data_IF_957963519758
#
_entry.id   IF_957963519758
#
_cell.length_a   1.000
_cell.length_b   1.000
_cell.length_c   1.000
_cell.angle_alpha   90.00
_cell.angle_beta   90.00
_cell.angle_gamma   90.00
#
_symmetry.space_group_name_H-M   'P 1'
#
loop_
_entity.id
_entity.type
_entity.pdbx_description
1 polymer ?
#
# COMPACT_ATOMS: atom_id res chain seq x y z
N UNK A 1 8.25 30.37 -32.83
CA UNK A 1 9.07 30.37 -34.28
C UNK A 1 9.62 31.65 -34.44
N UNK A 2 10.93 31.97 -34.60
CA UNK A 2 11.67 32.91 -34.32
C UNK A 2 12.74 33.07 -35.72
N UNK A 3 12.55 34.26 -36.15
CA UNK A 3 13.81 34.31 -37.02
C UNK A 3 15.05 35.42 -36.36
N UNK A 4 16.51 34.09 -36.47
CA UNK A 4 17.51 34.46 -36.00
C UNK A 4 17.80 35.98 -35.81
N UNK A 5 17.18 36.87 -37.14
CA UNK A 5 18.63 37.84 -38.00
C UNK A 5 17.60 39.13 -37.27
N UNK A 6 15.83 38.75 -37.39
CA UNK A 6 15.25 40.28 -37.68
C UNK A 6 13.67 40.17 -35.92
N UNK A 7 14.28 39.27 -35.54
CA UNK A 7 13.52 39.04 -33.94
C UNK A 7 11.93 38.57 -34.36
N UNK A 8 11.79 38.68 -35.59
CA UNK A 8 10.25 38.41 -36.03
C UNK A 8 9.50 36.94 -35.59
N UNK A 9 8.95 36.64 -35.14
CA UNK A 9 8.26 35.26 -34.56
C UNK A 9 6.76 35.17 -35.43
N UNK A 10 6.30 34.28 -35.23
CA UNK A 10 5.00 33.05 -35.73
C UNK A 10 4.76 32.24 -34.34
N UNK A 11 3.43 32.18 -34.38
CA UNK A 11 2.96 30.92 -33.72
C UNK A 11 2.33 30.09 -34.78
N UNK A 12 2.23 28.41 -34.11
CA UNK A 12 1.67 27.82 -34.98
C UNK A 12 0.07 27.56 -34.24
N UNK A 13 -0.77 27.28 -35.61
CA UNK A 13 -2.31 26.94 -34.99
C UNK A 13 -2.18 25.67 -34.52
N UNK A 14 -3.19 25.03 -33.95
CA UNK A 14 -3.53 23.92 -33.53
C UNK A 14 -3.15 22.49 -34.10
N UNK A 15 -3.00 22.35 -35.47
CA UNK A 15 -2.71 21.62 -35.77
C UNK A 15 -1.15 21.35 -36.63
N UNK A 16 -0.42 22.70 -35.68
CA UNK A 16 1.14 22.77 -35.82
C UNK A 16 1.36 23.61 -37.30
N UNK A 17 0.15 23.90 -37.95
CA UNK A 17 1.16 24.36 -39.42
C UNK A 17 1.21 25.97 -38.85
N UNK A 18 2.15 26.88 -39.61
CA UNK A 18 2.36 28.55 -39.28
C UNK A 18 2.71 28.53 -40.86
N UNK A 19 2.28 30.16 -40.87
CA UNK A 19 3.24 30.80 -41.85
C UNK A 19 3.56 32.38 -41.27
N UNK A 20 5.20 32.34 -42.34
CA UNK A 20 5.85 33.33 -41.94
C UNK A 20 6.42 34.33 -43.25
N UNK A 21 6.54 35.00 -43.41
CA UNK A 21 6.94 35.77 -44.66
C UNK A 21 8.51 36.01 -44.18
N UNK A 22 9.46 35.20 -44.82
CA UNK A 22 10.83 35.77 -44.61
C UNK A 22 11.72 35.30 -45.95
N UNK A 23 13.04 36.25 -46.14
CA UNK A 23 14.22 35.84 -47.39
C UNK A 23 14.53 34.62 -47.49
N UNK A 24 14.37 34.57 -48.81
CA UNK A 24 15.45 33.08 -48.79
C UNK A 24 16.85 33.05 -48.21
N UNK A 25 17.28 32.05 -47.97
CA UNK A 25 18.85 31.67 -46.52
C UNK A 25 18.58 32.02 -45.40
N UNK A 26 16.91 33.21 -44.92
CA UNK A 26 16.60 33.07 -43.49
C UNK A 26 17.06 32.15 -42.77
N UNK A 27 17.80 32.04 -41.57
CA UNK A 27 17.71 31.17 -40.37
C UNK A 27 16.11 31.47 -39.68
N UNK A 28 15.49 30.05 -39.30
CA UNK A 28 14.20 29.83 -38.46
C UNK A 28 14.71 29.16 -37.31
N UNK A 29 14.77 29.76 -35.76
CA UNK A 29 14.34 29.23 -34.69
C UNK A 29 13.35 28.16 -34.55
N UNK A 30 12.84 27.39 -34.16
CA UNK A 30 11.68 26.64 -34.46
C UNK A 30 11.41 25.93 -33.01
N UNK A 31 11.29 26.38 -31.57
CA UNK A 31 11.51 25.91 -30.63
C UNK A 31 9.71 26.01 -29.81
N UNK A 32 9.27 24.63 -28.99
CA UNK A 32 7.97 24.39 -28.56
C UNK A 32 8.39 23.84 -26.57
N UNK A 33 7.66 23.83 -25.81
CA UNK A 33 7.86 24.11 -24.61
C UNK A 33 7.92 22.03 -24.37
N UNK A 34 8.96 21.59 -24.14
CA UNK A 34 9.10 19.47 -24.10
C UNK A 34 9.76 19.79 -25.22
N UNK A 35 10.40 20.96 -26.27
CA UNK A 35 11.32 20.05 -27.52
C UNK A 35 12.67 20.59 -27.47
N UNK A 36 13.81 20.14 -28.10
CA UNK A 36 14.95 20.83 -28.25
C UNK A 36 14.59 21.57 -29.24
N UNK A 37 15.31 23.20 -29.54
CA UNK A 37 14.88 24.05 -30.85
C UNK A 37 15.87 23.80 -31.82
N UNK A 38 14.90 23.50 -33.11
CA UNK A 38 15.77 23.06 -33.85
C UNK A 38 15.92 24.29 -35.31
N UNK A 39 17.06 24.33 -35.90
CA UNK A 39 17.16 25.61 -36.68
C UNK A 39 17.12 25.12 -38.30
N UNK A 40 16.42 25.54 -38.78
CA UNK A 40 16.10 25.82 -40.16
C UNK A 40 16.50 26.91 -41.00
N UNK A 41 17.34 26.37 -41.83
CA UNK A 41 17.73 27.64 -42.90
C UNK A 41 16.60 27.49 -44.24
N UNK A 42 15.89 28.27 -44.54
CA UNK A 42 14.57 28.43 -45.97
C UNK A 42 15.26 28.34 -46.86
N UNK A 43 15.06 27.63 -47.49
CA UNK A 43 15.49 26.94 -49.12
C UNK A 43 14.35 27.56 -49.86
N UNK A 44 14.27 27.88 -51.08
CA UNK A 44 13.29 28.14 -51.81
C UNK A 44 12.33 27.36 -52.48
N UNK A 45 11.40 27.26 -51.42
CA UNK A 45 10.15 26.00 -51.02
C UNK A 45 9.33 26.77 -50.29
N UNK A 46 8.14 26.95 -51.12
CA UNK A 46 6.63 27.19 -50.12
C UNK A 46 5.91 26.64 -49.13
N UNK A 47 6.97 25.34 -48.94
CA UNK A 47 6.03 24.13 -47.82
C UNK A 47 7.67 23.72 -46.99
N UNK A 48 7.70 23.98 -45.92
CA UNK A 48 8.78 22.92 -44.80
C UNK A 48 8.49 22.48 -43.33
N UNK A 49 8.26 20.73 -43.71
CA UNK A 49 7.59 20.34 -42.44
C UNK A 49 9.08 20.27 -41.50
N UNK A 50 8.98 20.44 -40.49
CA UNK A 50 10.19 20.46 -38.95
C UNK A 50 9.54 19.35 -38.48
N UNK A 51 10.19 18.38 -38.04
CA UNK A 51 9.79 17.84 -36.93
C UNK A 51 10.66 18.11 -35.49
N UNK A 52 10.32 18.11 -34.65
CA UNK A 52 10.91 18.65 -33.46
C UNK A 52 10.73 17.55 -32.68
N UNK A 53 12.40 17.15 -32.02
CA UNK A 53 12.98 15.79 -31.19
C UNK A 53 12.26 16.44 -30.04
N UNK A 54 11.93 15.24 -28.92
CA UNK A 54 10.98 15.79 -27.61
C UNK A 54 12.60 16.26 -26.63
N UNK A 55 12.65 17.14 -25.82
CA UNK A 55 13.70 17.38 -25.04
C UNK A 55 13.78 16.54 -24.26
N UNK A 56 14.59 15.95 -24.29
CA UNK A 56 14.59 14.18 -23.33
C UNK A 56 16.13 15.10 -22.64
N UNK A 57 16.44 16.02 -22.75
CA UNK A 57 17.24 17.06 -20.97
C UNK A 57 16.18 16.41 -20.21
N UNK A 58 16.30 15.22 -19.40
CA UNK A 58 16.12 14.94 -18.21
C UNK A 58 16.10 16.19 -17.78
N UNK A 59 15.27 16.92 -17.30
CA UNK A 59 15.29 17.71 -15.86
C UNK A 59 15.92 16.90 -15.17
N UNK A 60 17.67 16.80 -14.34
CA UNK A 60 18.14 16.49 -14.42
C UNK A 60 17.65 15.43 -13.19
N UNK A 61 17.78 14.20 -12.62
CA UNK A 61 16.42 13.70 -11.73
C UNK A 61 16.96 14.59 -10.65
N UNK A 62 16.06 14.99 -10.27
CA UNK A 62 15.69 15.87 -8.45
C UNK A 62 15.38 15.38 -7.78
N UNK A 63 15.56 15.09 -7.19
CA UNK A 63 15.54 14.07 -5.79
C UNK A 63 15.41 15.09 -4.57
N UNK A 64 14.26 14.91 -3.57
CA UNK A 64 14.01 16.06 -2.59
C UNK A 64 14.97 14.60 -1.60
N UNK A 65 15.55 15.64 -1.06
CA UNK A 65 16.56 15.70 0.14
C UNK A 65 16.28 16.56 1.59
N UNK A 66 15.81 15.88 2.45
CA UNK A 66 15.35 16.26 3.50
C UNK A 66 14.52 17.89 3.66
N UNK A 67 14.63 18.81 3.30
CA UNK A 67 13.55 19.96 3.42
C UNK A 67 13.71 20.78 1.92
N UNK A 68 14.71 20.10 0.90
CA UNK A 68 15.11 20.96 -0.14
C UNK A 68 14.84 19.62 -1.40
N UNK A 69 15.11 20.08 -2.36
CA UNK A 69 14.97 19.77 -3.87
C UNK A 69 16.53 20.23 -4.19
N UNK A 70 17.34 18.70 -4.43
CA UNK A 70 18.50 19.00 -4.75
C UNK A 70 18.82 17.95 -6.24
N UNK A 71 19.56 18.48 -7.51
CA UNK A 71 19.81 17.39 -8.36
C UNK A 71 20.27 16.22 -7.84
N UNK A 72 20.31 15.11 -8.23
CA UNK A 72 20.76 13.48 -8.23
C UNK A 72 22.45 13.84 -8.45
N UNK A 73 22.53 14.36 -9.87
CA UNK A 73 23.92 14.64 -9.67
C UNK A 73 25.19 14.81 -8.90
N UNK A 74 24.02 16.42 -8.10
CA UNK A 74 24.91 16.96 -6.85
C UNK A 74 24.86 16.06 -5.38
N UNK A 75 24.58 15.10 -5.83
CA UNK A 75 23.99 14.48 -4.52
C UNK A 75 25.25 13.32 -4.29
N UNK A 76 26.39 13.54 -3.36
CA UNK A 76 27.34 12.75 -2.35
C UNK A 76 26.77 11.45 -1.45
N UNK A 77 25.58 11.67 -1.36
CA UNK A 77 25.34 10.06 -0.67
C UNK A 77 24.55 9.04 -1.28
N UNK A 78 24.33 7.82 -0.97
CA UNK A 78 23.47 6.60 -1.54
C UNK A 78 22.15 7.11 -1.56
N UNK A 79 21.89 7.83 -2.44
CA UNK A 79 20.41 8.03 -2.63
C UNK A 79 19.81 6.66 -3.71
N UNK A 80 18.17 5.75 -3.22
CA UNK A 80 17.58 5.47 -3.87
C UNK A 80 16.51 6.26 -4.39
N UNK A 81 15.64 6.18 -5.66
CA UNK A 81 14.75 6.98 -5.91
C UNK A 81 13.76 5.66 -6.63
N UNK A 82 12.71 6.02 -6.51
CA UNK A 82 11.82 5.30 -7.39
C UNK A 82 10.47 6.36 -8.17
N UNK A 83 10.11 6.37 -9.33
CA UNK A 83 9.31 7.16 -9.78
C UNK A 83 7.53 6.32 -9.58
N UNK A 84 6.49 7.34 -9.78
CA UNK A 84 5.53 6.54 -9.38
C UNK A 84 4.92 5.95 -10.58
N UNK A 85 5.71 5.36 -12.10
CA UNK A 85 5.65 4.48 -12.87
C UNK A 85 5.91 3.05 -12.23
N UNK A 86 7.21 3.36 -11.84
CA UNK A 86 7.75 1.99 -10.67
C UNK A 86 7.36 1.62 -9.57
N UNK A 87 5.93 2.62 -9.22
CA UNK A 87 5.27 1.66 -8.18
C UNK A 87 4.06 1.29 -8.34
N UNK A 88 3.27 1.98 -8.96
CA UNK A 88 1.71 1.48 -10.06
C UNK A 88 2.00 0.49 -11.30
N UNK A 89 3.04 0.11 -11.09
CA UNK A 89 3.51 -1.79 -12.10
C UNK A 89 2.87 -3.06 -11.43
N UNK A 90 3.75 -2.42 -9.84
CA UNK A 90 3.08 -3.49 -9.05
C UNK A 90 1.41 -3.13 -8.26
N UNK A 91 0.72 -3.84 -8.82
CA UNK A 91 -0.68 -3.85 -8.34
C UNK A 91 -0.58 -4.65 -7.02
N UNK A 92 -0.43 -3.93 -5.73
CA UNK A 92 -0.61 -4.65 -4.83
C UNK A 92 -1.42 -4.01 -3.55
N UNK A 93 -1.84 -4.39 -2.46
CA UNK A 93 -2.71 -3.66 -1.21
C UNK A 93 -1.65 -2.33 -0.32
N UNK A 94 -0.65 -3.22 -0.53
CA UNK A 94 0.40 -2.15 0.38
C UNK A 94 0.71 -1.67 -0.34
N UNK A 95 1.83 -0.24 -0.02
CA UNK A 95 2.74 0.28 -0.80
C UNK A 95 4.08 -0.81 -0.22
N UNK A 96 4.48 -1.10 0.49
CA UNK A 96 5.50 -1.94 1.06
C UNK A 96 5.53 -2.97 -0.16
N UNK A 97 4.41 -4.04 -0.15
CA UNK A 97 4.55 -4.69 -1.39
C UNK A 97 4.46 -4.30 -2.82
N UNK A 98 4.30 -3.04 -2.89
CA UNK A 98 4.07 -2.30 -4.31
C UNK A 98 6.00 -2.09 -4.83
N UNK A 99 6.68 -1.79 -3.54
CA UNK A 99 8.04 -1.40 -3.59
C UNK A 99 9.23 -2.64 -3.46
N UNK A 100 8.38 -3.76 -2.92
CA UNK A 100 9.64 -4.57 -2.63
C UNK A 100 10.44 -4.90 -3.62
N UNK A 101 12.00 -5.19 -3.76
CA UNK A 101 12.60 -5.80 -4.34
C UNK A 101 13.66 -4.66 -5.81
N UNK A 102 12.28 -3.46 -5.69
CA UNK A 102 12.49 -2.18 -6.48
C UNK A 102 14.02 -1.12 -6.13
N UNK A 103 14.56 -1.34 -4.76
CA UNK A 103 15.49 -0.49 -4.29
C UNK A 103 16.59 -1.00 -3.56
N UNK A 104 17.58 -1.32 -4.58
CA UNK A 104 18.78 -1.67 -3.53
C UNK A 104 19.02 -1.43 -2.30
N UNK A 105 19.54 -2.49 -1.09
CA UNK A 105 19.56 -2.22 0.06
C UNK A 105 18.31 -1.96 0.69
N UNK A 106 17.05 -2.26 0.39
CA UNK A 106 16.04 -1.68 0.83
C UNK A 106 15.32 -3.46 1.57
N UNK A 107 14.97 -3.66 2.12
CA UNK A 107 15.08 -5.21 2.56
C UNK A 107 13.03 -5.05 3.16
N UNK A 108 12.06 -5.30 2.18
CA UNK A 108 11.11 -6.01 2.96
C UNK A 108 10.69 -7.14 3.49
N UNK A 109 10.06 -7.54 4.85
CA UNK A 109 9.53 -9.08 4.83
C UNK A 109 8.61 -8.89 5.44
N UNK A 110 6.93 -9.01 4.17
CA UNK A 110 5.81 -9.21 5.02
C UNK A 110 5.89 -10.51 6.16
N UNK A 111 5.21 -10.09 7.34
CA UNK A 111 5.25 -10.79 8.08
C UNK A 111 3.83 -11.34 7.99
N UNK A 112 2.59 -10.96 7.50
CA UNK A 112 1.34 -11.32 7.38
C UNK A 112 0.86 -11.15 6.30
N UNK A 113 -0.07 -12.17 5.63
CA UNK A 113 -0.98 -11.98 4.37
C UNK A 113 -2.46 -11.45 4.95
N UNK A 114 -2.84 -11.31 5.64
CA UNK A 114 -4.05 -11.16 6.58
C UNK A 114 -4.33 -9.64 5.97
N UNK A 115 -5.78 -9.70 5.04
CA UNK A 115 -6.21 -8.43 4.74
C UNK A 115 -6.15 -7.59 6.02
N UNK A 116 -5.57 -5.94 5.67
CA UNK A 116 -5.89 -4.95 6.31
C UNK A 116 -4.89 -5.10 7.68
N UNK A 117 -3.97 -5.71 7.71
CA UNK A 117 -2.82 -6.07 8.64
C UNK A 117 -1.91 -5.43 7.71
N UNK A 118 -1.24 -4.28 8.28
CA UNK A 118 -0.36 -3.72 7.52
C UNK A 118 1.46 -3.38 8.33
N UNK A 119 2.11 -5.06 8.22
CA UNK A 119 3.11 -4.95 9.80
C UNK A 119 4.01 -5.57 8.84
N UNK A 120 4.34 -4.92 7.54
CA UNK A 120 5.41 -5.46 6.61
C UNK A 120 7.12 -4.68 7.51
N UNK A 121 8.04 -5.53 7.64
CA UNK A 121 9.06 -4.88 8.48
C UNK A 121 10.26 -4.67 7.21
N UNK A 122 9.89 -3.16 7.77
CA UNK A 122 10.96 -2.20 6.34
C UNK A 122 12.33 -1.95 6.66
N UNK A 123 13.08 -2.28 6.31
CA UNK A 123 14.82 -2.27 6.83
C UNK A 123 15.92 -1.89 5.91
N UNK A 124 16.53 -0.63 5.81
CA UNK A 124 17.21 0.03 5.17
C UNK A 124 18.77 -0.75 5.69
N UNK A 125 19.62 -1.58 4.68
CA UNK A 125 21.11 -2.23 4.73
C UNK A 125 21.21 -2.64 6.47
N UNK A 126 19.83 -3.29 6.35
CA UNK A 126 19.95 -4.03 7.90
C UNK A 126 20.23 -3.05 9.30
N UNK A 127 20.29 -2.12 9.12
CA UNK A 127 20.07 -1.24 10.42
C UNK A 127 18.94 -1.29 11.19
N UNK A 128 17.84 -1.31 10.31
CA UNK A 128 16.48 -1.34 11.20
C UNK A 128 15.34 -0.31 10.71
N UNK A 129 14.53 -0.33 11.38
CA UNK A 129 12.79 0.59 10.55
C UNK A 129 13.66 1.88 10.21
N UNK A 130 13.66 2.84 9.07
CA UNK A 130 13.57 3.82 8.59
C UNK A 130 12.79 4.83 9.34
N UNK A 131 13.13 6.22 9.46
CA UNK A 131 12.20 7.38 9.46
C UNK A 131 10.98 7.53 8.24
N UNK A 132 10.09 7.49 8.89
CA UNK A 132 9.05 8.09 7.65
C UNK A 132 8.76 9.58 7.05
N UNK A 133 8.89 10.30 5.97
CA UNK A 133 8.65 11.59 5.95
C UNK A 133 7.36 11.40 4.60
N UNK A 134 6.55 11.86 5.01
CA UNK A 134 5.44 11.95 3.90
C UNK A 134 5.09 14.00 3.76
N UNK A 135 5.28 14.62 2.55
CA UNK A 135 5.63 15.47 2.03
C UNK A 135 6.26 16.72 3.45
N UNK A 136 7.37 16.13 3.43
CA UNK A 136 8.08 16.71 4.53
C UNK A 136 8.17 16.89 5.99
N UNK A 137 6.47 15.83 6.15
CA UNK A 137 6.61 15.65 7.60
C UNK A 137 6.67 14.33 8.18
N UNK A 138 7.89 14.37 9.33
CA UNK A 138 8.17 12.66 9.71
C UNK A 138 6.52 12.49 10.14
N UNK A 139 5.74 10.99 10.17
CA UNK A 139 5.17 10.27 10.05
C UNK A 139 5.63 8.69 11.59
N UNK A 140 4.75 8.73 12.55
CA UNK A 140 5.35 8.06 13.14
C UNK A 140 4.54 6.52 12.70
N UNK A 141 5.87 5.51 12.53
CA UNK A 141 5.77 3.89 12.20
C UNK A 141 5.04 3.82 10.55
N UNK A 142 5.56 2.55 10.65
CA UNK A 142 5.62 1.87 8.87
C UNK A 142 4.46 1.90 8.34
N UNK A 143 3.07 1.79 9.48
CA UNK A 143 1.84 1.46 9.05
C UNK A 143 1.40 2.50 7.62
N UNK A 144 1.59 4.06 8.35
CA UNK A 144 0.95 4.71 7.55
C UNK A 144 1.52 5.07 6.17
N UNK A 145 2.97 4.49 5.99
CA UNK A 145 3.49 4.06 4.59
C UNK A 145 2.84 3.06 3.97
N UNK A 146 2.48 2.38 4.94
CA UNK A 146 2.04 1.34 3.95
C UNK A 146 0.78 1.37 3.42
N UNK A 147 -0.27 2.37 3.72
CA UNK A 147 -1.91 2.20 3.94
C UNK A 147 -2.16 3.35 2.37
N UNK A 148 -0.92 4.22 2.47
CA UNK A 148 -0.85 5.16 1.24
C UNK A 148 -1.48 4.61 0.14
N UNK A 149 -1.95 5.44 -0.68
CA UNK A 149 -2.05 4.71 -2.52
C UNK A 149 -1.01 5.06 -3.13
N UNK A 150 -1.28 4.08 -3.40
CA UNK A 150 -0.06 4.30 -4.68
C UNK A 150 0.04 4.65 -5.88
N UNK A 151 -1.31 5.21 -6.28
CA UNK A 151 -1.53 6.40 -7.28
C UNK A 151 -1.35 7.82 -7.14
N UNK A 152 -1.39 8.26 -5.28
CA UNK A 152 -1.57 9.33 -4.65
C UNK A 152 0.16 9.77 -4.98
N UNK A 153 0.94 9.08 -5.48
CA UNK A 153 2.59 9.35 -5.10
C UNK A 153 3.12 9.45 -6.13
N UNK A 154 4.20 10.74 -6.63
CA UNK A 154 4.86 11.21 -7.73
C UNK A 154 6.31 10.81 -7.34
N UNK A 155 6.56 10.21 -6.02
CA UNK A 155 8.05 9.80 -5.93
C UNK A 155 8.31 8.91 -4.57
N UNK A 156 9.28 8.29 -4.61
CA UNK A 156 9.90 7.79 -3.19
C UNK A 156 11.27 7.98 -3.02
N UNK A 157 12.08 8.37 -2.48
CA UNK A 157 13.91 8.65 -2.10
C UNK A 157 13.77 7.77 -0.80
N UNK A 158 15.02 6.98 -0.66
CA UNK A 158 15.17 6.21 0.35
C UNK A 158 16.93 6.76 0.54
N UNK A 159 16.95 8.08 1.36
CA UNK A 159 18.27 8.02 2.11
C UNK A 159 18.38 6.74 3.09
N UNK A 160 19.86 6.43 2.65
CA UNK A 160 20.42 5.02 3.47
C UNK A 160 22.16 5.14 4.16
N UNK A 161 22.21 6.74 4.53
CA UNK A 161 23.61 6.93 4.74
C UNK A 161 22.98 8.55 6.17
N UNK A 162 24.33 9.31 6.16
CA UNK A 162 24.25 10.06 6.62
C UNK A 162 23.58 11.09 6.12
N UNK A 163 23.20 11.18 5.03
CA UNK A 163 22.14 12.18 4.14
C UNK A 163 20.67 12.32 4.94
N UNK A 164 20.19 11.39 5.67
CA UNK A 164 19.44 11.25 6.36
C UNK A 164 19.25 11.89 7.83
N UNK A 165 20.44 12.73 8.42
CA UNK A 165 21.08 13.16 9.53
C UNK A 165 20.16 14.29 9.72
N UNK A 166 20.15 14.95 8.48
CA UNK A 166 19.06 16.28 8.43
C UNK A 166 17.69 16.09 9.17
N UNK A 167 17.19 14.70 9.75
CA UNK A 167 16.21 14.53 10.18
C UNK A 167 16.17 14.23 11.75
N UNK A 168 17.88 14.36 12.04
CA UNK A 168 17.83 14.45 13.85
C UNK A 168 18.48 12.55 14.02
N UNK A 169 18.33 12.47 14.88
CA UNK A 169 18.71 11.02 16.03
C UNK A 169 18.01 9.80 14.97
N UNK A 170 16.16 10.17 15.50
CA UNK A 170 15.20 9.07 14.80
C UNK A 170 15.72 8.76 13.34
N UNK A 171 16.22 9.27 12.45
CA UNK A 171 16.89 8.81 11.27
C UNK A 171 18.06 7.99 11.05
N UNK A 172 18.59 7.49 12.36
CA UNK A 172 19.98 7.07 12.16
C UNK A 172 20.17 5.85 11.24
N UNK A 173 18.43 4.89 10.91
CA UNK A 173 18.81 3.56 10.34
C UNK A 173 18.15 4.33 8.63
N UNK A 174 18.52 5.30 8.37
CA UNK A 174 17.80 6.26 6.60
C UNK A 174 16.60 6.74 7.00
N UNK A 175 16.05 6.97 6.25
CA UNK A 175 14.74 7.84 6.09
C UNK A 175 14.33 7.26 4.38
N UNK A 176 12.79 7.29 4.70
CA UNK A 176 11.58 7.37 3.42
C UNK A 176 11.29 8.30 3.26
N UNK A 177 11.20 9.18 2.22
CA UNK A 177 11.09 9.97 1.85
C UNK A 177 9.88 10.05 0.48
N UNK A 178 8.37 10.39 1.33
CA UNK A 178 7.62 10.13 -0.12
C UNK A 178 6.74 11.49 -0.19
N UNK A 179 6.97 11.84 -1.72
CA UNK A 179 6.71 12.89 -1.90
C UNK A 179 4.95 12.54 -3.20
N UNK A 180 3.81 13.18 -2.83
CA UNK A 180 2.75 13.52 -3.05
C UNK A 180 3.03 13.94 -4.68
N UNK A 181 1.61 13.55 -5.52
CA UNK A 181 1.38 14.26 -6.54
C UNK A 181 0.85 15.74 -6.13
N UNK A 182 1.59 16.76 -6.81
CA UNK A 182 0.39 18.22 -6.69
C UNK A 182 0.37 18.41 -8.07
N UNK A 183 -0.63 19.39 -8.16
CA UNK A 183 -0.92 19.97 -9.56
C UNK A 183 -0.08 20.04 -10.36
N UNK A 184 -0.05 20.25 -11.89
CA UNK A 184 1.15 20.66 -12.72
C UNK A 184 0.08 21.71 -13.70
N UNK A 185 0.88 22.69 -13.58
CA UNK A 185 0.29 23.95 -14.92
C UNK A 185 0.11 23.19 -16.18
N UNK A 186 -1.30 23.24 -16.63
CA UNK A 186 -2.44 22.83 -17.99
C UNK A 186 -3.69 22.66 -17.87
N UNK A 187 -3.92 22.05 -18.83
CA UNK A 187 -5.41 21.28 -18.78
C UNK A 187 -5.85 20.67 -17.63
N UNK A 188 -7.21 20.73 -17.37
CA UNK A 188 -7.47 19.42 -16.41
C UNK A 188 -7.28 18.12 -17.16
N UNK A 189 -6.92 17.50 -16.21
CA UNK A 189 -6.38 15.82 -16.86
C UNK A 189 -7.63 15.15 -15.46
N UNK A 190 -8.58 14.49 -16.10
CA UNK A 190 -9.12 13.12 -14.86
C UNK A 190 -8.52 11.70 -15.30
N UNK A 191 -8.25 11.45 -14.68
CA UNK A 191 -7.79 9.33 -15.16
C UNK A 191 -8.43 9.10 -13.84
N UNK A 192 -8.30 7.38 -14.14
CA UNK A 192 -9.64 6.93 -13.54
C UNK A 192 -8.84 5.58 -13.84
N UNK A 193 -8.20 4.97 -12.90
CA UNK A 193 -7.14 3.67 -12.28
C UNK A 193 -8.34 2.34 -12.04
N UNK A 194 -8.21 1.17 -12.63
CA UNK A 194 -9.09 0.53 -11.83
C UNK A 194 -8.29 -1.23 -12.10
N UNK A 195 -8.43 -1.79 -10.95
CA UNK A 195 -7.67 -3.03 -11.01
C UNK A 195 -8.36 -4.30 -10.26
N UNK A 196 -8.28 -5.38 -11.14
CA UNK A 196 -9.02 -6.30 -9.85
C UNK A 196 -7.78 -7.51 -10.33
N UNK A 197 -7.46 -8.25 -8.58
CA UNK A 197 -6.84 -9.41 -8.56
C UNK A 197 -7.33 -10.51 -7.86
N UNK A 198 -6.54 -11.47 -8.08
CA UNK A 198 -6.49 -12.98 -7.46
C UNK A 198 -5.47 -13.54 -6.39
N UNK A 199 -5.78 -13.22 -5.76
CA UNK A 199 -4.59 -14.23 -4.41
C UNK A 199 -4.78 -15.31 -4.80
N UNK A 200 -3.89 -16.16 -4.45
CA UNK A 200 -3.48 -17.59 -4.18
C UNK A 200 -2.55 -17.77 -3.36
N UNK A 201 -2.00 -19.03 -2.33
CA UNK A 201 -1.53 -19.11 -1.32
C UNK A 201 -0.16 -19.70 -2.35
N UNK A 202 0.60 -19.50 -2.43
CA UNK A 202 1.92 -19.95 -2.84
C UNK A 202 2.23 -21.19 -2.73
N UNK A 203 2.01 -21.67 -1.70
CA UNK A 203 2.01 -22.84 -1.08
C UNK A 203 1.23 -23.10 0.02
N UNK A 204 0.49 -24.51 0.05
CA UNK A 204 -0.29 -24.88 1.35
C UNK A 204 0.68 -25.99 1.80
N UNK A 205 0.97 -26.47 2.93
CA UNK A 205 1.80 -27.74 3.22
C UNK A 205 0.65 -28.71 2.98
N UNK A 206 1.07 -29.86 2.68
CA UNK A 206 0.23 -30.79 2.87
C UNK A 206 0.03 -31.86 3.94
N UNK A 207 -1.37 -32.32 4.25
CA UNK A 207 -1.49 -32.69 5.59
C UNK A 207 -1.29 -34.34 5.50
N UNK A 208 -1.23 -35.07 6.49
CA UNK A 208 -1.80 -36.24 6.50
C UNK A 208 -3.48 -36.74 6.18
N UNK A 209 -3.12 -37.91 5.32
CA UNK A 209 -4.70 -38.03 5.57
C UNK A 209 -5.48 -39.03 6.54
N UNK A 210 -6.46 -39.27 6.89
CA UNK A 210 -6.48 -40.24 7.91
C UNK A 210 -6.42 -41.55 7.88
N UNK A 211 -5.80 -42.08 6.83
CA UNK A 211 -5.28 -43.27 6.50
C UNK A 211 -3.75 -43.40 7.03
N UNK A 212 -2.67 -42.38 6.92
CA UNK A 212 -1.67 -41.97 6.91
C UNK A 212 -1.77 -41.27 8.32
N UNK A 213 -2.77 -40.66 8.77
CA UNK A 213 -2.87 -40.48 10.55
C UNK A 213 -2.53 -41.19 11.33
N UNK A 214 -3.56 -42.26 10.99
CA UNK A 214 -3.69 -43.86 11.88
C UNK A 214 -2.99 -44.67 12.02
N UNK A 215 -1.80 -44.86 10.90
CA UNK A 215 -0.91 -45.97 10.49
C UNK A 215 0.14 -45.10 11.26
N UNK A 216 0.84 -43.87 11.09
CA UNK A 216 1.77 -43.11 12.27
C UNK A 216 1.19 -43.16 13.27
N UNK A 217 -0.19 -42.74 13.78
CA UNK A 217 -0.61 -43.12 15.37
C UNK A 217 -0.27 -44.32 15.82
N UNK A 218 -0.91 -45.43 15.52
CA UNK A 218 -0.17 -46.89 15.45
C UNK A 218 1.11 -47.15 15.94
N UNK A 219 1.99 -46.86 15.17
CA UNK A 219 3.22 -46.93 14.94
C UNK A 219 4.04 -46.08 16.13
N UNK A 220 3.75 -44.68 16.36
CA UNK A 220 3.79 -44.60 17.72
C UNK A 220 3.75 -44.75 18.77
N UNK A 221 2.56 -45.57 18.83
CA UNK A 221 2.25 -46.13 20.32
C UNK A 221 2.98 -47.13 20.36
N UNK A 222 3.02 -48.30 19.28
CA UNK A 222 4.18 -49.38 19.22
C UNK A 222 5.50 -49.45 19.89
N UNK A 223 5.97 -48.45 19.40
CA UNK A 223 7.78 -47.48 19.44
C UNK A 223 7.78 -47.24 20.66
N UNK A 224 6.47 -46.66 21.36
CA UNK A 224 6.60 -46.21 22.25
C UNK A 224 6.37 -47.63 23.62
N UNK A 225 6.60 -48.31 23.55
CA UNK A 225 6.12 -49.74 24.15
C UNK A 225 4.38 -49.82 24.25
N UNK A 226 3.47 -49.41 24.31
CA UNK A 226 2.54 -49.52 24.50
C UNK A 226 1.32 -50.52 23.25
N UNK A 227 0.25 -50.54 23.67
CA UNK A 227 -0.89 -51.55 23.04
C UNK A 227 -1.09 -49.88 21.39
N UNK A 228 -1.33 -50.61 20.40
CA UNK A 228 -1.92 -50.23 18.91
C UNK A 228 -2.52 -49.13 19.76
N UNK A 229 -2.88 -47.97 18.83
CA UNK A 229 -4.07 -47.13 19.36
C UNK A 229 -5.70 -47.29 19.00
N UNK A 230 -5.20 -48.53 17.90
CA UNK A 230 -6.63 -48.67 16.86
C UNK A 230 -6.25 -50.32 16.51
N UNK A 231 -7.36 -51.14 16.33
CA UNK A 231 -7.38 -52.44 15.81
C UNK A 231 -6.50 -52.62 14.41
N UNK A 232 -6.05 -53.93 14.09
CA UNK A 232 -6.33 -53.96 12.58
C UNK A 232 -7.47 -53.45 12.06
N UNK A 233 -8.32 -53.86 12.00
CA UNK A 233 -9.85 -54.44 11.30
C UNK A 233 -10.44 -52.59 11.47
N UNK A 234 -9.79 -51.80 12.42
CA UNK A 234 -10.28 -50.38 12.16
C UNK A 234 -9.37 -49.89 11.22
N UNK A 235 -8.11 -50.29 11.54
CA UNK A 235 -7.21 -49.44 10.67
C UNK A 235 -7.66 -49.97 9.28
N UNK A 236 -7.71 -51.26 8.82
CA UNK A 236 -8.32 -51.41 7.56
C UNK A 236 -9.70 -50.49 7.10
N UNK A 237 -10.26 -50.29 7.93
CA UNK A 237 -11.87 -49.12 7.77
C UNK A 237 -11.34 -47.66 7.68
N UNK A 238 -10.09 -47.05 8.52
CA UNK A 238 -9.65 -45.84 7.65
C UNK A 238 -8.80 -45.72 6.15
N UNK A 239 -8.31 -47.50 6.15
CA UNK A 239 -7.72 -47.32 4.73
C UNK A 239 -8.51 -47.35 3.81
N UNK A 240 -9.63 -48.16 4.14
CA UNK A 240 -10.84 -48.09 2.84
C UNK A 240 -11.74 -47.14 2.47
N UNK A 241 -11.38 -46.26 3.54
CA UNK A 241 -12.92 -45.21 3.74
C UNK A 241 -14.06 -45.68 3.92
N UNK A 242 -14.18 -46.55 4.90
CA UNK A 242 -15.44 -47.28 5.47
C UNK A 242 -16.39 -45.99 5.85
N UNK A 243 -17.80 -45.86 5.44
CA UNK A 243 -18.88 -44.97 6.28
C UNK A 243 -18.44 -44.43 7.62
N UNK A 244 -18.40 -43.40 8.26
CA UNK A 244 -18.32 -43.17 9.43
C UNK A 244 -16.29 -42.94 9.65
N UNK A 245 -15.51 -43.63 8.59
CA UNK A 245 -14.13 -43.48 8.43
C UNK A 245 -13.54 -42.90 7.44
N UNK A 246 -13.80 -41.72 6.76
CA UNK A 246 -13.84 -40.50 6.35
C UNK A 246 -12.49 -39.83 6.37
N UNK A 247 -11.42 -39.15 5.39
CA UNK A 247 -10.67 -38.59 5.90
C UNK A 247 -11.09 -37.03 5.18
N UNK A 248 -10.96 -35.95 6.47
CA UNK A 248 -11.37 -34.95 6.41
C UNK A 248 -10.57 -33.91 6.47
N UNK A 249 -10.59 -32.59 5.17
CA UNK A 249 -9.38 -31.75 4.77
C UNK A 249 -10.15 -30.64 5.44
N UNK A 250 -9.57 -30.55 6.14
CA UNK A 250 -9.96 -29.15 7.61
C UNK A 250 -9.58 -27.93 6.90
N UNK A 251 -8.36 -27.65 6.04
CA UNK A 251 -7.74 -26.92 5.23
C UNK A 251 -9.18 -26.19 4.28
N UNK A 252 -9.19 -27.36 3.67
CA UNK A 252 -10.02 -27.19 2.51
C UNK A 252 -11.45 -26.71 3.18
N UNK A 253 -11.96 -26.71 4.44
CA UNK A 253 -13.12 -26.45 4.89
C UNK A 253 -13.74 -25.09 4.94
N UNK A 254 -12.39 -24.26 5.18
CA UNK A 254 -12.29 -23.22 6.07
C UNK A 254 -11.93 -22.59 5.06
N UNK A 255 -10.92 -22.93 4.43
CA UNK A 255 -10.12 -21.98 3.35
C UNK A 255 -10.74 -21.98 1.56
N UNK A 256 -10.74 -20.62 0.49
CA UNK A 256 -10.63 -20.61 -0.71
C UNK A 256 -9.79 -20.78 -1.22
N UNK A 257 -9.27 -21.33 -2.48
CA UNK A 257 -7.86 -21.61 -2.87
C UNK A 257 -7.72 -20.38 -3.47
N UNK A 258 -8.46 -19.31 -3.70
CA UNK A 258 -8.44 -17.94 -4.28
C UNK A 258 -9.08 -17.23 -3.67
N UNK A 259 -8.63 -16.01 -3.39
CA UNK A 259 -9.30 -14.60 -2.96
C UNK A 259 -9.56 -13.41 -4.34
N UNK A 260 -10.21 -12.37 -3.48
CA UNK A 260 -10.25 -11.32 -4.70
C UNK A 260 -9.73 -9.94 -3.75
N UNK A 261 -9.24 -8.90 -4.75
CA UNK A 261 -9.14 -7.69 -4.47
C UNK A 261 -9.45 -7.25 -4.98
N UNK A 262 -9.85 -6.00 -4.87
CA UNK A 262 -10.46 -4.37 -5.75
C UNK A 262 -9.85 -3.41 -5.91
N UNK A 263 -8.83 -2.52 -6.68
CA UNK A 263 -9.00 -1.01 -6.21
C UNK A 263 -9.07 -0.35 -7.71
N UNK A 264 -9.60 1.05 -7.08
CA UNK A 264 -9.97 1.95 -8.06
C UNK A 264 -9.54 3.21 -7.34
N UNK A 265 -9.02 4.22 -8.50
CA UNK A 265 -8.72 5.69 -7.92
C UNK A 265 -8.87 6.42 -9.22
N UNK A 266 -9.90 7.48 -8.51
CA UNK A 266 -10.71 8.80 -9.22
C UNK A 266 -9.39 9.73 -9.29
N UNK A 267 -8.87 10.33 -10.30
CA UNK A 267 -7.81 11.68 -9.87
C UNK A 267 -8.19 12.86 -10.93
N UNK A 268 -7.85 13.79 -10.22
CA UNK A 268 -8.03 15.17 -10.80
C UNK A 268 -6.65 16.12 -10.89
N UNK A 269 -6.18 16.35 -11.83
CA UNK A 269 -4.93 16.86 -11.74
C UNK A 269 -4.94 18.07 -13.18
N UNK A 270 -4.50 19.45 -12.43
CA UNK A 270 -4.32 20.77 -13.57
C UNK A 270 -3.92 22.04 -12.84
N UNK A 271 -3.91 23.14 -13.63
CA UNK A 271 -3.40 24.00 -12.86
C UNK A 271 -3.33 25.52 -14.33
N UNK A 272 -2.92 26.53 -13.73
CA UNK A 272 -2.15 27.63 -14.17
C UNK A 272 -1.11 28.16 -13.84
N UNK A 273 -0.71 29.63 -14.32
CA UNK A 273 0.32 29.40 -13.46
C UNK A 273 0.35 30.46 -11.92
N UNK A 274 -0.73 30.09 -11.68
CA UNK A 274 -1.13 31.14 -10.29
C UNK A 274 -1.44 29.65 -9.54
N UNK A 275 -2.63 28.79 -9.79
CA UNK A 275 -2.77 27.81 -9.01
C UNK A 275 -2.21 26.74 -9.77
N UNK A 276 -2.09 25.41 -8.89
CA UNK A 276 -2.16 24.12 -9.02
C UNK A 276 -2.79 23.43 -8.20
N UNK A 277 -3.31 22.23 -8.90
CA UNK A 277 -3.76 21.21 -8.12
C UNK A 277 -4.02 20.26 -8.53
N UNK A 278 -4.13 19.41 -7.37
CA UNK A 278 -4.55 17.44 -7.41
C UNK A 278 -5.61 17.21 -6.53
N UNK A 279 -6.22 16.32 -7.08
CA UNK A 279 -7.12 15.67 -6.14
C UNK A 279 -7.18 14.42 -6.41
N UNK A 280 -7.81 13.57 -5.28
CA UNK A 280 -8.03 12.05 -5.79
C UNK A 280 -8.83 11.40 -4.66
N UNK A 281 -9.94 10.57 -5.23
CA UNK A 281 -10.27 9.46 -4.47
C UNK A 281 -10.00 8.01 -4.85
N UNK A 282 -9.97 7.21 -3.52
CA UNK A 282 -9.50 5.73 -3.87
C UNK A 282 -10.34 4.87 -2.87
N UNK A 283 -10.96 3.80 -3.40
CA UNK A 283 -11.46 2.38 -3.16
C UNK A 283 -10.60 1.20 -3.19
N UNK A 284 -10.40 0.70 -2.16
CA UNK A 284 -9.51 -0.82 -2.27
C UNK A 284 -10.36 -1.57 -1.51
N UNK A 285 -10.63 -2.82 -1.96
CA UNK A 285 -10.87 -3.91 -1.30
C UNK A 285 -10.04 -5.13 -1.37
N UNK A 286 -10.23 -5.93 -0.18
CA UNK A 286 -9.12 -7.04 -0.05
C UNK A 286 -9.74 -7.96 0.88
N UNK A 287 -10.05 -9.39 0.02
CA UNK A 287 -10.64 -10.24 0.56
C UNK A 287 -9.72 -11.72 1.33
N UNK A 288 -10.33 -12.04 2.29
CA UNK A 288 -9.03 -13.21 2.71
C UNK A 288 -9.15 -14.57 1.82
N UNK A 289 -8.67 -15.79 1.91
CA UNK A 289 -9.02 -17.25 1.74
C UNK A 289 -10.19 -17.49 2.64
N UNK A 290 -10.17 -16.80 3.77
CA UNK A 290 -10.94 -17.60 4.64
C UNK A 290 -12.58 -17.50 3.70
N UNK A 291 -13.03 -19.01 4.10
CA UNK A 291 -14.77 -19.17 3.24
C UNK A 291 -15.77 -18.12 4.00
N UNK A 292 -16.95 -18.01 2.95
CA UNK A 292 -17.90 -16.97 3.16
C UNK A 292 -17.36 -15.53 3.61
N UNK A 293 -16.54 -15.24 2.88
CA UNK A 293 -15.86 -14.00 2.84
C UNK A 293 -15.70 -13.35 4.63
N UNK A 294 -15.45 -14.68 5.30
CA UNK A 294 -15.44 -13.97 6.83
C UNK A 294 -14.40 -13.50 7.44
N UNK A 295 -13.55 -12.72 6.52
CA UNK A 295 -12.38 -11.46 7.27
C UNK A 295 -12.77 -10.62 5.67
N UNK A 296 -12.99 -9.91 5.77
CA UNK A 296 -12.70 -8.51 4.65
C UNK A 296 -12.09 -7.44 4.67
N UNK A 297 -11.37 -6.60 4.07
CA UNK A 297 -10.61 -5.77 4.58
C UNK A 297 -11.26 -4.30 3.15
N UNK A 298 -11.46 -3.19 3.64
CA UNK A 298 -12.04 -1.92 2.88
C UNK A 298 -11.46 -0.56 3.33
N UNK A 299 -11.06 -0.02 2.45
CA UNK A 299 -10.23 1.17 2.43
C UNK A 299 -10.52 2.20 1.52
N UNK A 300 -11.02 3.82 1.74
CA UNK A 300 -11.02 4.80 1.28
C UNK A 300 -10.24 5.54 1.47
N UNK A 301 -9.34 6.40 0.69
CA UNK A 301 -8.84 7.20 0.60
C UNK A 301 -9.37 8.46 -0.37
N UNK A 302 -9.13 9.64 -0.03
CA UNK A 302 -8.83 11.17 -0.53
C UNK A 302 -7.64 11.99 -0.47
N UNK A 303 -7.61 13.31 -1.01
CA UNK A 303 -6.34 13.75 -1.02
C UNK A 303 -6.57 14.97 -1.75
N UNK A 304 -6.23 15.95 -1.51
CA UNK A 304 -6.53 17.11 -2.16
C UNK A 304 -4.87 18.10 -1.84
N UNK A 305 -4.06 18.18 -2.84
CA UNK A 305 -3.06 19.24 -2.82
C UNK A 305 -3.61 20.42 -3.82
N UNK A 306 -3.45 21.47 -2.83
CA UNK A 306 -3.49 22.63 -3.66
C UNK A 306 -2.75 24.10 -3.27
N UNK A 307 -2.09 24.51 -4.57
CA UNK A 307 -0.85 25.65 -4.46
C UNK A 307 -1.26 26.72 -5.06
N UNK A 308 -1.12 27.64 -4.56
CA UNK A 308 -1.56 29.23 -4.46
C UNK A 308 -0.26 29.80 -4.92
N UNK A 309 -0.06 31.16 -5.74
CA UNK A 309 0.58 31.89 -5.74
C UNK A 309 -0.08 33.09 -5.71
N UNK A 310 -0.05 33.90 -4.33
CA UNK A 310 -1.21 34.71 -3.86
C UNK A 310 -0.18 36.41 -4.87
N UNK A 311 1.27 35.88 -4.57
CA UNK A 311 1.58 36.70 -5.54
C UNK A 311 3.09 36.58 -5.84
N UNK A 312 4.02 37.25 -6.82
CA UNK A 312 4.89 37.03 -7.31
C UNK A 312 6.21 35.81 -6.83
N UNK A 313 5.80 36.33 -5.17
CA UNK A 313 7.24 35.86 -4.13
C UNK A 313 6.43 35.24 -3.04
N UNK A 314 5.00 35.67 -3.03
CA UNK A 314 4.36 34.73 -2.04
C UNK A 314 3.58 33.58 -2.57
N UNK A 315 3.87 32.03 -2.21
CA UNK A 315 2.82 31.30 -2.20
C UNK A 315 1.85 30.40 -1.23
N UNK A 316 0.78 30.04 -1.19
CA UNK A 316 0.02 29.50 0.04
C UNK A 316 -0.39 27.80 -0.53
N UNK A 317 0.04 26.67 0.23
CA UNK A 317 -0.27 25.56 -0.20
C UNK A 317 -1.19 24.96 0.98
N UNK A 318 -1.79 24.11 0.70
CA UNK A 318 -2.70 23.17 1.64
C UNK A 318 -2.78 21.87 0.88
N UNK A 319 -2.23 20.69 1.94
CA UNK A 319 -2.43 19.41 1.52
C UNK A 319 -3.02 18.56 2.33
N UNK A 320 -3.94 18.38 1.85
CA UNK A 320 -5.58 17.37 2.72
C UNK A 320 -4.97 15.86 2.60
N UNK A 321 -4.78 14.95 3.51
CA UNK A 321 -5.06 13.56 3.11
C UNK A 321 -5.99 12.78 3.96
N UNK A 322 -7.01 12.26 3.61
CA UNK A 322 -8.10 11.23 4.91
C UNK A 322 -8.02 9.76 3.72
N UNK A 323 -8.27 8.90 4.86
CA UNK A 323 -8.32 7.45 5.09
C UNK A 323 -9.20 6.87 6.01
N UNK A 324 -10.08 6.21 5.63
CA UNK A 324 -10.81 5.30 6.49
C UNK A 324 -10.85 3.90 5.85
N UNK A 325 -10.66 2.99 6.86
CA UNK A 325 -10.45 1.79 6.62
C UNK A 325 -11.01 1.00 7.68
N UNK A 326 -11.58 -0.16 7.19
CA UNK A 326 -12.05 -1.35 7.86
C UNK A 326 -11.76 -2.23 7.88
N UNK A 327 -11.69 -2.94 8.78
CA UNK A 327 -11.49 -5.24 9.24
C UNK A 327 -12.67 -5.58 9.64
N UNK A 328 -13.47 -6.42 8.91
CA UNK A 328 -14.52 -7.11 9.62
C UNK A 328 -13.58 -8.48 9.14
N UNK A 329 -14.11 -8.94 10.52
CA UNK A 329 -13.01 -10.79 10.70
C UNK A 329 -13.87 -11.52 11.87
N UNK A 330 -13.87 -12.71 12.22
CA UNK A 330 -14.47 -13.57 13.26
C UNK A 330 -13.96 -13.09 14.41
N UNK A 331 -14.40 -13.35 15.30
CA UNK A 331 -13.89 -13.08 16.76
C UNK A 331 -12.41 -13.63 16.76
N UNK A 332 -12.30 -14.61 16.20
CA UNK A 332 -10.87 -15.45 16.52
C UNK A 332 -9.79 -15.03 15.36
N UNK A 333 -8.93 -15.36 15.27
CA UNK A 333 -7.68 -14.72 14.90
C UNK A 333 -7.42 -15.44 13.78
N UNK A 334 -7.19 -14.76 12.81
CA UNK A 334 -6.60 -15.88 11.36
C UNK A 334 -5.73 -17.19 11.81
N UNK A 335 -4.97 -16.61 12.35
CA UNK A 335 -3.34 -17.43 13.20
C UNK A 335 -4.31 -18.57 13.85
N UNK A 336 -5.03 -18.13 14.60
CA UNK A 336 -6.12 -19.34 15.56
C UNK A 336 -6.54 -20.66 14.37
N UNK A 337 -7.69 -19.78 13.74
CA UNK A 337 -8.18 -20.52 12.52
C UNK A 337 -7.28 -21.63 12.02
N UNK A 338 -6.12 -20.77 11.15
CA UNK A 338 -5.06 -21.50 10.54
C UNK A 338 -4.66 -22.59 11.21
N UNK A 339 -4.12 -22.57 12.30
CA UNK A 339 -3.60 -23.40 13.58
C UNK A 339 -4.54 -24.40 13.43
N UNK A 340 -5.91 -24.13 13.68
CA UNK A 340 -6.84 -25.05 14.13
C UNK A 340 -7.05 -26.22 12.93
N UNK A 341 -6.92 -25.83 11.92
CA UNK A 341 -6.78 -26.96 10.75
C UNK A 341 -5.78 -27.60 10.28
N UNK A 342 -4.33 -27.37 11.14
CA UNK A 342 -2.89 -28.22 11.30
C UNK A 342 -2.95 -28.92 12.22
N UNK A 343 -3.21 -28.77 14.08
CA UNK A 343 -3.36 -29.62 14.81
C UNK A 343 -4.57 -30.51 15.26
N UNK A 344 -5.91 -30.25 14.61
CA UNK A 344 -6.66 -31.39 14.39
C UNK A 344 -6.33 -32.24 14.13
N UNK A 345 -6.61 -33.52 13.98
CA UNK A 345 -6.09 -34.46 13.30
C UNK A 345 -7.57 -34.69 11.94
N UNK A 346 -7.25 -35.54 10.94
CA UNK A 346 -8.20 -35.57 9.74
C UNK A 346 -9.33 -36.52 9.94
N UNK A 347 -9.07 -36.97 11.05
CA UNK A 347 -10.21 -38.21 11.33
C UNK A 347 -11.63 -37.90 12.04
N UNK A 348 -12.04 -36.11 12.30
CA UNK A 348 -12.63 -35.63 12.99
C UNK A 348 -13.58 -35.21 12.10
N UNK A 349 -14.86 -35.22 11.71
CA UNK A 349 -16.08 -34.10 10.71
C UNK A 349 -15.80 -33.13 11.47
N UNK A 350 -16.70 -32.18 10.31
CA UNK A 350 -16.55 -31.04 10.73
C UNK A 350 -18.15 -30.53 11.45
N UNK A 351 -19.15 -31.19 11.17
CA UNK A 351 -20.34 -31.61 11.73
C UNK A 351 -20.58 -33.25 12.60
N UNK A 352 -20.88 -32.73 13.91
CA UNK A 352 -21.67 -34.38 14.17
C UNK A 352 -22.65 -34.88 13.65
N UNK A 353 -22.33 -36.29 12.98
CA UNK A 353 -22.98 -37.01 12.27
C UNK A 353 -23.58 -36.34 10.74
N UNK A 354 -22.64 -35.39 10.16
CA UNK A 354 -22.65 -34.85 9.04
C UNK A 354 -23.86 -33.99 9.03
N UNK A 355 -24.42 -33.38 10.53
CA UNK A 355 -25.69 -32.67 10.75
C UNK A 355 -25.04 -30.90 10.17
N UNK A 356 -25.10 -29.86 9.62
CA UNK A 356 -24.47 -28.60 9.52
C UNK A 356 -25.41 -27.61 10.78
N UNK A 357 -26.02 -28.27 11.99
CA UNK A 357 -26.58 -27.60 12.61
C UNK A 357 -25.96 -27.90 13.77
N UNK A 358 -24.84 -28.65 13.97
CA UNK A 358 -24.19 -29.35 15.07
C UNK A 358 -22.65 -29.03 14.16
N UNK A 359 -22.09 -28.35 15.33
CA UNK A 359 -20.51 -28.93 14.90
C UNK A 359 -19.68 -29.51 15.93
N UNK A 360 -19.00 -30.30 15.20
CA UNK A 360 -18.50 -31.26 16.21
C UNK A 360 -17.61 -30.84 16.89
N UNK A 361 -17.30 -31.53 17.96
CA UNK A 361 -16.20 -30.99 19.27
C UNK A 361 -14.58 -31.84 18.50
N UNK A 362 -14.20 -30.77 18.48
CA UNK A 362 -12.50 -30.89 18.66
C UNK A 362 -11.60 -31.54 19.83
N UNK A 363 -10.92 -31.82 19.49
CA UNK A 363 -10.05 -32.04 20.90
C UNK A 363 -9.14 -31.33 21.82
N UNK A 364 -8.61 -30.72 19.97
CA UNK A 364 -7.19 -29.93 20.32
C UNK A 364 -7.34 -28.73 20.61
N UNK A 365 -8.20 -27.61 19.53
CA UNK A 365 -8.61 -26.77 19.19
C UNK A 365 -9.82 -26.98 18.65
N UNK A 366 -10.50 -25.63 19.01
CA UNK A 366 -11.96 -25.43 18.03
C UNK A 366 -11.90 -25.87 16.84
N UNK A 367 -13.55 -26.25 17.14
CA UNK A 367 -13.60 -26.50 15.54
C UNK A 367 -13.17 -25.53 13.93
N UNK A 368 -12.36 -25.39 13.27
CA UNK A 368 -12.19 -24.71 12.18
C UNK A 368 -13.46 -23.97 11.67
N UNK A 369 -14.29 -24.37 11.35
CA UNK A 369 -15.58 -24.06 10.83
C UNK A 369 -16.32 -23.28 11.36
N UNK A 370 -16.72 -23.58 13.12
CA UNK A 370 -17.05 -22.85 13.86
C UNK A 370 -16.12 -21.19 14.19
N UNK A 371 -14.84 -21.52 13.97
CA UNK A 371 -14.24 -20.33 14.09
C UNK A 371 -14.71 -19.53 12.93
N UNK A 372 -14.68 -19.60 11.96
CA UNK A 372 -15.38 -18.50 10.66
C UNK A 372 -16.56 -18.46 11.24
N UNK A 373 -17.71 -18.93 11.37
CA UNK A 373 -19.35 -18.62 11.64
C UNK A 373 -19.13 -17.36 12.46
N UNK A 374 -19.11 -16.38 11.96
CA UNK A 374 -19.29 -14.88 12.96
C UNK A 374 -20.74 -15.05 14.03
N UNK A 375 -21.68 -15.66 13.27
CA UNK A 375 -22.95 -15.84 13.66
C UNK A 375 -22.79 -16.79 14.75
N UNK A 376 -21.97 -18.03 14.98
CA UNK A 376 -21.89 -18.59 15.73
C UNK A 376 -20.82 -17.83 16.71
N UNK A 377 -19.78 -17.81 16.24
CA UNK A 377 -18.65 -17.67 17.43
C UNK A 377 -18.79 -16.16 17.65
N UNK A 378 -18.71 -15.35 17.28
CA UNK A 378 -18.88 -13.89 17.32
C UNK A 378 -18.18 -13.33 16.53
N UNK A 379 -17.95 -12.22 16.11
CA UNK A 379 -17.06 -11.13 15.05
C UNK A 379 -16.03 -10.08 15.78
N UNK A 380 -15.12 -9.34 15.23
CA UNK A 380 -14.57 -8.60 15.45
C UNK A 380 -14.60 -7.23 14.29
N UNK A 381 -14.66 -6.12 14.94
CA UNK A 381 -14.51 -5.23 14.00
C UNK A 381 -13.22 -3.98 13.90
N UNK A 382 -12.55 -3.89 13.49
CA UNK A 382 -11.99 -2.40 13.14
C UNK A 382 -11.86 -1.49 12.26
N UNK A 383 -11.86 -0.27 12.95
CA UNK A 383 -12.22 1.03 12.12
C UNK A 383 -11.01 1.71 12.22
N UNK A 384 -10.41 2.63 11.01
CA UNK A 384 -9.87 3.25 11.22
C UNK A 384 -9.78 4.61 10.41
N UNK A 385 -9.58 6.04 11.26
CA UNK A 385 -9.92 7.26 10.82
C UNK A 385 -8.64 7.94 10.58
N UNK A 386 -8.04 8.23 9.55
CA UNK A 386 -6.94 9.34 9.86
C UNK A 386 -7.14 10.10 8.43
N UNK A 387 -6.62 11.35 9.42
CA UNK A 387 -7.12 13.11 8.85
C UNK A 387 -5.70 13.63 8.93
N UNK A 388 -4.97 13.75 7.71
CA UNK A 388 -3.75 14.52 7.48
C UNK A 388 -4.03 16.00 6.99
N UNK A 389 -3.62 16.82 7.49
CA UNK A 389 -3.73 18.56 6.87
C UNK A 389 -2.41 18.89 7.28
N UNK A 390 -1.76 19.90 6.17
CA UNK A 390 -1.19 20.27 6.10
C UNK A 390 -1.23 21.82 5.72
N UNK A 391 -0.93 22.67 6.02
CA UNK A 391 -1.25 24.23 5.44
C UNK A 391 0.23 25.25 5.94
N UNK A 392 0.96 25.59 4.60
CA UNK A 392 2.13 26.24 4.15
C UNK A 392 2.36 27.56 3.44
N UNK A 393 2.77 28.72 4.20
CA UNK A 393 3.50 29.82 3.42
C UNK A 393 4.90 29.73 3.01
N UNK A 394 5.58 29.84 1.76
CA UNK A 394 6.63 30.09 1.33
C UNK A 394 6.72 31.70 0.87
N UNK A 395 7.85 32.33 0.63
CA UNK A 395 8.13 33.79 0.65
C UNK A 395 9.39 33.89 0.38
N UNK A 396 9.14 34.03 -0.79
CA UNK A 396 11.25 34.40 -1.61
C UNK A 396 11.03 35.88 -0.93
N UNK A 397 12.31 35.76 -0.34
CA UNK A 397 12.57 37.71 0.13
C UNK A 397 13.03 38.20 -1.26
N UNK A 398 12.43 39.17 -1.80
CA UNK A 398 12.74 40.14 -3.09
C UNK A 398 13.99 40.78 -2.64
N UNK A 399 14.64 40.90 -1.66
CA UNK A 399 15.61 42.28 -1.78
C UNK A 399 16.88 40.91 -1.17
N UNK A 400 16.60 39.92 -0.92
CA UNK A 400 17.97 38.79 -0.97
C UNK A 400 17.64 37.66 -1.91
N UNK A 401 18.04 37.83 -3.32
CA UNK A 401 18.25 36.91 -4.22
C UNK A 401 18.78 35.38 -3.70
N UNK A 402 17.26 34.76 -3.70
CA UNK A 402 17.68 33.27 -3.24
C UNK A 402 17.19 32.74 -2.53
N UNK A 403 16.87 33.76 -1.15
CA UNK A 403 16.63 33.24 -0.04
C UNK A 403 15.13 33.31 0.22
N UNK A 404 14.48 31.79 0.54
CA UNK A 404 13.32 31.28 0.90
C UNK A 404 13.43 31.53 2.37
N UNK A 405 11.87 31.91 2.75
CA UNK A 405 11.36 31.32 4.08
C UNK A 405 10.31 30.65 3.96
N UNK A 406 9.77 29.46 5.13
CA UNK A 406 8.37 28.77 4.86
C UNK A 406 8.16 28.65 5.93
N UNK A 407 7.08 29.05 6.69
CA UNK A 407 6.61 28.08 7.63
C UNK A 407 5.37 27.21 7.24
N UNK A 408 4.85 26.31 7.97
CA UNK A 408 4.34 25.24 7.96
C UNK A 408 3.90 24.87 9.30
N UNK A 409 2.16 24.90 8.99
CA UNK A 409 1.18 24.00 10.34
C UNK A 409 0.47 22.77 9.90
N UNK A 410 0.97 21.98 10.70
CA UNK A 410 0.43 20.45 10.46
C UNK A 410 -0.44 20.13 11.73
N UNK A 411 -1.38 19.41 11.29
CA UNK A 411 -2.52 18.68 12.12
C UNK A 411 -3.23 17.77 11.70
N UNK A 412 -2.70 16.79 12.38
CA UNK A 412 -3.25 15.29 11.96
C UNK A 412 -3.84 14.81 13.33
N UNK A 413 -5.31 13.92 12.85
CA UNK A 413 -5.95 13.16 13.71
C UNK A 413 -6.01 11.51 13.55
N UNK A 414 -6.00 10.73 14.13
CA UNK A 414 -6.03 9.78 14.36
C UNK A 414 -7.17 8.99 15.36
N UNK A 415 -8.00 8.46 14.63
CA UNK A 415 -9.04 7.58 15.64
C UNK A 415 -9.23 6.31 14.95
N UNK A 416 -8.83 5.39 16.19
CA UNK A 416 -9.32 3.20 15.96
C UNK A 416 -10.44 3.21 16.58
N UNK A 417 -10.82 2.33 16.68
CA UNK A 417 -12.14 1.82 16.86
C UNK A 417 -11.56 0.37 17.09
N UNK A 418 -11.65 -0.33 17.92
CA UNK A 418 -12.24 -1.92 17.80
C UNK A 418 -13.18 -2.41 18.65
N UNK A 419 -13.93 -3.37 18.04
CA UNK A 419 -15.40 -3.95 18.89
C UNK A 419 -15.46 -5.26 17.97
N UNK A 420 -15.54 -6.10 19.33
CA UNK A 420 -15.23 -7.70 19.35
C UNK A 420 -16.66 -8.07 20.14
N UNK A 421 -17.51 -8.96 19.47
CA UNK A 421 -18.50 -9.80 20.41
C UNK A 421 -17.66 -10.60 19.99
N UNK A 422 -17.54 -11.64 20.74
CA UNK A 422 -17.84 -13.13 21.59
C UNK A 422 -19.03 -13.42 22.27
N UNK A 423 -19.43 -15.01 21.12
CA UNK A 423 -20.48 -15.66 22.02
C UNK A 423 -19.98 -16.55 22.56
N UNK A 424 -20.64 -17.01 23.20
CA UNK A 424 -21.19 -18.49 24.20
C UNK A 424 -21.58 -19.28 23.22
N UNK A 425 -21.13 -20.61 22.99
CA UNK A 425 -21.07 -21.29 22.02
C UNK A 425 -20.85 -22.91 22.50
N UNK A 426 -21.69 -23.83 21.86
CA UNK A 426 -21.19 -25.38 21.97
C UNK A 426 -20.43 -25.91 20.54
N UNK A 427 -19.90 -27.19 21.31
CA UNK A 427 -19.45 -28.36 20.44
C UNK A 427 -20.57 -29.78 20.87
N UNK A 428 -20.81 -30.65 19.99
CA UNK A 428 -21.67 -31.80 19.67
C UNK A 428 -20.74 -32.94 19.44
N UNK A 429 -21.38 -33.96 20.10
CA UNK A 429 -20.69 -35.30 19.97
C UNK A 429 -21.86 -36.38 19.02
N UNK A 430 -22.07 -36.99 18.50
CA UNK A 430 -22.88 -37.41 18.06
C UNK A 430 -22.58 -39.05 18.45
N UNK A 431 -23.43 -39.69 19.04
CA UNK A 431 -23.63 -40.89 19.87
C UNK A 431 -24.19 -42.19 18.79
N UNK A 432 -23.46 -42.60 18.32
CA UNK A 432 -24.05 -43.53 17.32
C UNK A 432 -24.77 -44.66 18.03
N UNK A 433 -24.77 -45.06 18.91
CA UNK A 433 -25.54 -46.44 19.44
C UNK A 433 -26.70 -45.71 20.56
N UNK A 434 -26.72 -43.94 20.42
CA UNK A 434 -27.77 -43.78 21.60
C UNK A 434 -28.70 -43.13 20.30
N UNK A 435 -28.29 -42.71 19.30
CA UNK A 435 -28.95 -41.62 17.95
C UNK A 435 -28.91 -40.34 18.76
N UNK A 436 -28.28 -39.76 19.95
CA UNK A 436 -28.59 -38.82 20.37
C UNK A 436 -27.39 -37.79 20.09
N UNK A 437 -27.25 -36.28 20.64
CA UNK A 437 -25.96 -35.05 20.11
C UNK A 437 -25.95 -34.61 21.65
N UNK A 438 -24.99 -35.05 22.18
CA UNK A 438 -24.53 -34.61 23.24
C UNK A 438 -23.48 -33.32 23.32
N UNK A 439 -24.02 -31.92 23.70
CA UNK A 439 -23.53 -30.63 23.60
C UNK A 439 -22.55 -30.97 25.25
N UNK A 440 -21.59 -30.24 24.35
CA UNK A 440 -20.18 -29.60 25.17
C UNK A 440 -19.75 -28.20 25.36
N UNK A 441 -20.27 -27.33 26.37
CA UNK A 441 -19.39 -26.26 26.33
C UNK A 441 -17.90 -25.78 25.89
N UNK A 442 -17.73 -24.85 24.79
CA UNK A 442 -16.73 -24.60 24.33
C UNK A 442 -15.45 -24.24 25.02
N UNK A 443 -15.97 -23.66 26.31
CA UNK A 443 -15.16 -22.69 27.12
C UNK A 443 -14.96 -21.56 26.83
N UNK A 444 -16.02 -20.86 25.80
CA UNK A 444 -15.38 -19.42 25.59
C UNK A 444 -17.08 -19.00 26.27
N UNK A 445 -16.56 -17.76 27.24
CA UNK A 445 -17.59 -16.98 28.04
C UNK A 445 -18.07 -15.90 26.87
N UNK A 446 -19.57 -15.91 26.40
CA UNK A 446 -19.94 -14.52 25.97
C UNK A 446 -18.87 -13.17 26.29
N UNK A 447 -18.41 -12.63 25.64
CA UNK A 447 -17.51 -11.11 25.72
C UNK A 447 -18.26 -10.26 25.05
N UNK A 448 -17.98 -8.95 25.51
CA UNK A 448 -18.05 -7.90 24.53
C UNK A 448 -16.67 -6.82 24.91
N UNK A 449 -16.12 -6.59 23.81
CA UNK A 449 -14.86 -5.54 23.41
C UNK A 449 -15.04 -4.61 23.03
N UNK A 450 -14.95 -3.47 23.48
CA UNK A 450 -14.90 -2.03 22.86
C UNK A 450 -13.99 -1.14 23.43
N UNK A 451 -12.87 -0.83 22.20
CA UNK A 451 -11.61 0.02 22.75
C UNK A 451 -11.72 1.10 21.24
N UNK A 452 -11.34 2.13 21.48
CA UNK A 452 -11.07 3.24 21.31
C UNK A 452 -10.08 4.15 21.69
N UNK A 453 -9.57 4.64 20.60
CA UNK A 453 -8.09 5.26 20.32
C UNK A 453 -8.52 6.68 19.94
N UNK A 454 -7.77 7.77 19.96
CA UNK A 454 -7.82 8.89 19.52
C UNK A 454 -6.71 9.48 19.54
N UNK A 455 -6.08 10.24 18.86
CA UNK A 455 -4.73 11.08 18.87
C UNK A 455 -4.79 12.16 17.96
N UNK A 456 -4.18 13.16 18.43
CA UNK A 456 -4.07 14.01 17.83
C UNK A 456 -2.65 14.82 17.79
N UNK A 457 -2.05 15.52 16.51
CA UNK A 457 -0.99 15.91 16.65
C UNK A 457 -1.17 17.29 15.85
N UNK A 458 0.06 18.16 16.26
CA UNK A 458 -0.46 19.69 16.15
C UNK A 458 1.30 19.81 16.35
N UNK A 459 2.09 20.41 14.65
CA UNK A 459 3.37 21.00 14.74
C UNK A 459 3.32 22.31 13.85
N UNK A 460 4.54 22.66 14.24
CA UNK A 460 4.47 23.92 13.66
C UNK A 460 6.28 23.73 12.92
N UNK A 461 6.38 24.36 12.04
CA UNK A 461 7.49 24.34 11.44
C UNK A 461 7.73 25.55 10.70
N UNK A 462 9.41 26.07 10.98
CA UNK A 462 9.77 27.22 10.18
C UNK A 462 11.40 26.75 9.23
N UNK A 463 11.29 27.03 8.39
CA UNK A 463 12.17 26.73 7.21
C UNK A 463 12.97 28.12 7.10
N UNK A 464 13.94 27.97 6.95
CA UNK A 464 14.97 28.79 5.76
C UNK A 464 15.82 28.87 5.16
N UNK A 465 15.53 28.87 3.74
CA UNK A 465 16.50 27.86 2.75
C UNK A 465 16.85 29.15 1.85
N UNK A 466 18.65 29.41 1.76
CA UNK A 466 19.00 30.11 0.61
C UNK A 466 19.80 29.00 -0.61
N UNK A 467 19.68 29.38 -1.96
CA UNK A 467 20.24 28.84 -2.82
C UNK A 467 20.50 29.98 -3.76
N UNK A 468 22.28 30.46 -4.35
CA UNK A 468 22.26 31.07 -5.27
C UNK A 468 23.59 31.02 -6.01
N UNK A 469 23.17 31.57 -7.09
CA UNK A 469 24.39 31.01 -8.31
C UNK A 469 25.25 32.54 -8.37
N UNK A 470 26.54 32.38 -8.47
CA UNK A 470 27.44 33.37 -8.64
C UNK A 470 28.61 33.13 -9.65
N UNK A 471 28.29 33.35 -11.07
CA UNK A 471 29.16 33.03 -11.80
C UNK A 471 28.89 31.76 -12.33
N UNK A 472 30.07 30.78 -12.04
CA UNK A 472 30.41 29.20 -12.00
C UNK A 472 30.42 28.25 -10.75
N UNK A 473 30.01 29.41 -9.54
CA UNK A 473 29.48 28.44 -8.86
C UNK A 473 28.66 28.56 -7.64
N UNK A 474 27.75 27.80 -7.23
CA UNK A 474 26.31 27.75 -6.47
C UNK A 474 26.69 27.19 -5.14
N UNK A 475 25.99 28.18 -4.40
CA UNK A 475 25.87 28.26 -2.80
C UNK A 475 24.88 27.87 -2.50
N UNK A 476 24.46 26.51 -1.91
CA UNK A 476 22.93 26.09 -1.22
C UNK A 476 22.83 25.56 0.40
#
# INVERSE_FOLDING_TARGET
MKVLKTGTGTISDMDGKFTIQVPVGAELEIGYVGYNPKRVKVVNKNFVTVVLEENVVALGDVVVVGYGIQKKESLTGAIGNLKVDDIVKTKAPSLAQAIQGKVAGLRIRQENGEPGKFSSNINVRGFGTPLFVIDGVVRDGSSEFQRLNPEDIESISFLKDATASIYGMNSANGAVIVTTKKGATGKPRITLNANVGITSPTNVPEMANARQYMTMRNEAEINAGRPAYITKDELTKWQQGAPGYESVDLYDAVFNKHATQFQTTLSLEGGTDKVSYYGSFGYATDNSLLKNNALTYDKYTFRSNVSLKITKDLTASINLGGRYDTTNRPWFPFYDIFKSTRVNPPTTSIYANDNPDYYNNFSYVPNPAAMIDADYTGSAKERNKNLQTQFALEYNIPYVKGLKVKGTFIYDYNNYGYKATRKGFKTYTYGEYTGEYTAADANYPALLQDNRRESERVDMQFQTNYNRTFGNHTIG
#
